data_IF_284851954626
#
_entry.id   IF_284851954626
#
_cell.length_a   1.000
_cell.length_b   1.000
_cell.length_c   1.000
_cell.angle_alpha   90.00
_cell.angle_beta   90.00
_cell.angle_gamma   90.00
#
_symmetry.space_group_name_H-M   'P 1'
#
loop_
_entity.id
_entity.type
_entity.pdbx_description
1 polymer ?
#
# COMPACT_ATOMS: atom_id res chain seq x y z
N UNK A 1 -1.80 -18.63 -3.96
CA UNK A 1 -1.64 -17.16 -3.63
C UNK A 1 -1.75 -16.23 -4.03
N UNK A 2 -2.68 -15.05 -4.09
CA UNK A 2 -2.63 -13.69 -4.29
C UNK A 2 -2.06 -12.86 -3.31
N UNK A 3 -1.20 -11.56 -3.72
CA UNK A 3 -0.69 -11.19 -3.13
C UNK A 3 -1.97 -10.04 -2.16
N UNK A 4 -1.40 -9.16 -1.34
CA UNK A 4 -2.16 -9.44 -0.10
C UNK A 4 -3.35 -8.08 -0.51
N UNK A 5 -2.78 -7.25 -1.31
CA UNK A 5 -3.73 -6.53 -1.73
C UNK A 5 -4.88 -6.40 -2.73
N UNK A 6 -4.53 -7.73 -3.38
CA UNK A 6 -5.65 -8.44 -4.51
C UNK A 6 -6.65 -9.31 -3.81
N UNK A 7 -5.75 -9.74 -2.93
CA UNK A 7 -6.64 -11.11 -2.11
C UNK A 7 -7.85 -10.18 -1.31
N UNK A 8 -7.74 -8.83 -0.55
CA UNK A 8 -8.30 -8.13 0.42
C UNK A 8 -8.20 -6.58 -0.15
N UNK A 9 -9.05 -5.84 -1.39
CA UNK A 9 -9.24 -5.07 -1.82
C UNK A 9 -9.85 -3.60 -0.57
N UNK A 10 -9.06 -3.10 -0.23
CA UNK A 10 -9.78 -2.08 0.41
C UNK A 10 -10.27 -0.69 0.11
N UNK A 11 -11.32 -0.13 -0.53
CA UNK A 11 -11.66 0.80 -0.88
C UNK A 11 -12.18 1.63 0.17
N UNK A 12 -12.17 3.10 0.15
CA UNK A 12 -12.59 4.08 1.17
C UNK A 12 -12.89 5.37 0.43
N UNK A 13 -14.27 5.65 1.16
CA UNK A 13 -15.13 6.71 -0.02
C UNK A 13 -15.56 7.28 1.43
N UNK A 14 -15.56 8.90 1.59
CA UNK A 14 -16.57 9.72 2.19
C UNK A 14 -17.95 9.51 2.21
N UNK A 15 -18.70 9.53 2.64
CA UNK A 15 -20.24 9.18 3.13
C UNK A 15 -21.27 10.30 3.84
N UNK A 16 -20.79 11.65 3.27
CA UNK A 16 -21.59 13.01 4.18
C UNK A 16 -21.33 13.26 5.37
N UNK A 17 -21.45 14.12 6.02
CA UNK A 17 -21.22 14.50 7.31
C UNK A 17 -20.13 13.98 8.09
N UNK A 18 -19.01 14.20 7.49
CA UNK A 18 -17.75 13.39 8.16
C UNK A 18 -17.93 11.74 8.67
N UNK A 19 -18.75 11.36 7.76
CA UNK A 19 -18.48 9.48 7.86
C UNK A 19 -17.59 8.79 6.84
N UNK A 20 -17.25 7.97 6.97
CA UNK A 20 -15.88 7.38 5.93
C UNK A 20 -16.65 6.25 5.75
N UNK A 21 -17.27 5.21 4.51
CA UNK A 21 -17.30 4.06 4.48
C UNK A 21 -15.97 3.34 3.76
N UNK A 22 -15.80 2.34 4.73
CA UNK A 22 -14.60 1.57 4.63
C UNK A 22 -15.45 0.06 3.98
N UNK A 23 -14.64 -0.33 2.82
CA UNK A 23 -15.41 -1.29 2.29
C UNK A 23 -13.90 -2.43 1.43
N UNK A 24 -14.30 -3.62 2.06
CA UNK A 24 -13.39 -4.54 1.52
C UNK A 24 -13.92 -5.35 0.91
N UNK A 25 -13.58 -6.04 -0.56
CA UNK A 25 -13.78 -6.93 -1.69
C UNK A 25 -12.80 -8.08 -1.57
N UNK A 26 -13.17 -8.93 -0.95
CA UNK A 26 -12.60 -10.50 -0.53
C UNK A 26 -12.29 -11.25 -1.27
N UNK A 27 -11.65 -11.38 -2.15
CA UNK A 27 -11.66 -12.77 -3.28
C UNK A 27 -12.17 -13.70 -2.32
N UNK A 28 -12.63 -14.64 -3.46
CA UNK A 28 -13.18 -16.09 -3.12
C UNK A 28 -12.45 -17.12 -2.90
N UNK A 29 -12.43 -17.66 -1.75
CA UNK A 29 -11.56 -18.97 -1.21
C UNK A 29 -10.73 -17.71 -0.56
N UNK A 30 -10.93 -16.66 0.23
CA UNK A 30 -10.06 -15.27 1.33
C UNK A 30 -11.72 -15.46 2.10
N UNK A 31 -11.20 -14.75 3.42
CA UNK A 31 -11.82 -14.58 4.24
C UNK A 31 -10.94 -13.27 5.59
N UNK A 32 -11.51 -12.64 5.82
CA UNK A 32 -11.30 -11.50 7.14
C UNK A 32 -11.73 -11.75 8.34
N UNK A 33 -10.92 -11.78 9.67
CA UNK A 33 -11.44 -12.01 10.46
C UNK A 33 -11.75 -10.52 11.34
N UNK A 34 -13.27 -10.86 11.70
CA UNK A 34 -13.40 -9.51 12.31
C UNK A 34 -12.88 -9.02 13.05
N UNK A 35 -12.65 -9.90 14.02
CA UNK A 35 -11.87 -9.74 15.60
C UNK A 35 -10.46 -8.86 15.38
N UNK A 36 -10.12 -9.14 14.11
CA UNK A 36 -8.79 -8.33 13.79
C UNK A 36 -8.69 -6.95 12.77
N UNK A 37 -10.08 -6.52 12.79
CA UNK A 37 -10.21 -5.56 11.80
C UNK A 37 -10.55 -4.05 13.00
N UNK A 38 -9.77 -3.04 13.08
CA UNK A 38 -9.41 -2.14 13.64
C UNK A 38 -9.74 -1.20 13.22
N UNK A 39 -9.94 -0.06 13.75
CA UNK A 39 -10.01 1.60 13.06
C UNK A 39 -9.45 2.07 14.17
N UNK A 40 -8.74 3.15 13.68
CA UNK A 40 -8.13 4.19 14.85
C UNK A 40 -7.80 5.24 14.18
N UNK A 41 -8.64 6.48 15.21
CA UNK A 41 -8.55 7.79 14.54
C UNK A 41 -7.15 8.68 15.55
N UNK A 42 -6.95 9.62 14.36
CA UNK A 42 -5.55 10.23 14.58
C UNK A 42 -6.20 11.61 14.72
N UNK A 43 -5.97 12.56 15.43
CA UNK A 43 -6.02 12.22 16.66
C UNK A 43 -6.24 11.39 17.42
N UNK A 44 -5.68 10.50 18.27
CA UNK A 44 -6.04 9.83 19.06
C UNK A 44 -7.31 10.60 20.10
N UNK A 45 -8.07 9.15 20.18
CA UNK A 45 -9.14 10.10 21.70
C UNK A 45 -10.26 11.01 20.53
N UNK A 46 -10.59 10.91 19.25
CA UNK A 46 -11.40 11.10 18.32
C UNK A 46 -12.76 10.91 18.92
N UNK A 47 -13.86 10.74 19.19
CA UNK A 47 -15.54 10.08 19.20
C UNK A 47 -15.11 9.18 17.50
N UNK A 48 -14.90 7.68 17.92
CA UNK A 48 -15.19 6.73 17.09
C UNK A 48 -16.07 5.41 17.03
N UNK A 49 -16.91 5.71 16.49
CA UNK A 49 -18.03 4.59 15.98
C UNK A 49 -17.82 3.93 14.76
N UNK A 50 -17.48 2.26 15.56
CA UNK A 50 -17.61 1.25 14.18
C UNK A 50 -18.27 0.27 14.59
N UNK A 51 -19.22 0.12 13.81
CA UNK A 51 -20.01 -1.34 14.00
C UNK A 51 -20.07 -2.38 13.06
N UNK A 52 -18.81 -3.03 13.35
CA UNK A 52 -18.80 -4.29 12.05
C UNK A 52 -20.35 -5.14 12.23
N UNK A 53 -20.51 -5.33 10.89
CA UNK A 53 -21.72 -6.49 11.20
C UNK A 53 -21.39 -8.00 11.28
N UNK A 54 -22.71 -8.80 11.77
CA UNK A 54 -22.01 -9.89 12.03
C UNK A 54 -21.62 -10.83 11.19
N UNK A 55 -20.56 -11.51 11.31
CA UNK A 55 -19.59 -12.20 10.51
C UNK A 55 -20.54 -13.75 10.72
N UNK A 56 -19.83 -14.82 9.45
CA UNK A 56 -20.38 -16.13 9.45
C UNK A 56 -19.09 -16.57 11.02
N UNK A 57 -19.94 -17.85 11.50
CA UNK A 57 -18.97 -18.62 12.39
C UNK A 57 -18.18 -19.09 11.57
N UNK A 58 -16.88 -19.22 12.13
CA UNK A 58 -15.42 -20.45 11.56
C UNK A 58 -14.89 -20.55 13.42
N UNK A 59 -14.52 -21.81 12.70
CA UNK A 59 -13.67 -22.42 13.72
C UNK A 59 -12.60 -22.83 13.11
N UNK A 60 -11.09 -22.03 13.61
CA UNK A 60 -9.84 -22.66 12.82
C UNK A 60 -8.72 -22.72 13.34
N UNK A 61 -7.44 -23.08 13.69
CA UNK A 61 -6.38 -24.00 14.35
C UNK A 61 -5.44 -22.46 15.02
N UNK A 62 -5.76 -20.94 14.06
CA UNK A 62 -5.56 -20.14 14.19
C UNK A 62 -5.80 -19.12 15.94
N UNK A 63 -7.06 -18.96 15.09
CA UNK A 63 -8.21 -18.08 16.87
C UNK A 63 -9.68 -18.80 17.14
N UNK A 64 -9.29 -19.84 17.06
CA UNK A 64 -10.16 -20.91 17.69
C UNK A 64 -11.38 -20.72 16.61
N UNK A 65 -12.56 -20.03 17.98
CA UNK A 65 -14.03 -20.06 17.47
C UNK A 65 -14.25 -18.14 17.52
N UNK A 66 -14.12 -17.89 15.73
CA UNK A 66 -14.47 -16.44 15.97
C UNK A 66 -15.42 -15.99 14.35
N UNK A 67 -15.59 -15.54 14.12
CA UNK A 67 -16.29 -14.74 13.18
C UNK A 67 -15.68 -14.22 11.96
N UNK A 68 -15.96 -14.82 10.89
CA UNK A 68 -15.43 -14.11 9.41
C UNK A 68 -16.17 -13.57 8.71
N UNK A 69 -15.26 -12.67 7.29
CA UNK A 69 -16.00 -12.25 6.19
C UNK A 69 -15.54 -12.60 5.45
N UNK A 70 -16.46 -12.79 3.91
CA UNK A 70 -16.46 -13.71 2.61
C UNK A 70 -16.97 -13.04 1.62
N UNK A 71 -16.21 -12.76 0.63
CA UNK A 71 -16.74 -11.84 -0.63
C UNK A 71 -16.80 -10.56 -0.22
N UNK A 72 -17.57 -9.64 0.26
CA UNK A 72 -17.63 -8.32 0.84
C UNK A 72 -17.80 -8.26 2.26
N UNK A 73 -17.29 -7.06 2.85
CA UNK A 73 -17.73 -6.50 3.90
C UNK A 73 -17.84 -4.87 4.26
N UNK A 74 -18.40 -4.10 4.70
CA UNK A 74 -18.67 -2.64 4.62
C UNK A 74 -18.84 -1.97 6.11
N UNK A 75 -18.67 -0.89 6.56
CA UNK A 75 -19.44 -0.16 7.51
C UNK A 75 -18.81 0.93 7.14
N UNK A 76 -19.65 1.79 7.98
CA UNK A 76 -20.18 3.74 8.31
C UNK A 76 -18.71 4.17 9.47
N UNK A 77 -17.53 4.09 9.41
CA UNK A 77 -17.34 4.76 10.24
C UNK A 77 -17.55 6.23 10.21
N UNK A 78 -17.98 6.90 11.70
CA UNK A 78 -18.25 7.77 12.07
C UNK A 78 -16.99 8.41 12.90
N UNK A 79 -15.86 9.34 12.32
CA UNK A 79 -14.63 10.27 12.76
C UNK A 79 -15.08 11.56 12.90
N UNK A 80 -15.45 12.09 13.87
CA UNK A 80 -15.92 13.18 14.09
C UNK A 80 -14.71 13.93 14.77
N UNK A 81 -13.68 15.10 13.98
CA UNK A 81 -12.50 15.72 14.72
C UNK A 81 -11.27 14.97 14.25
N UNK A 82 -11.74 13.38 13.27
CA UNK A 82 -9.99 13.06 13.25
C UNK A 82 -9.64 13.59 11.55
N UNK A 83 -8.58 13.51 11.51
CA UNK A 83 -7.75 13.97 10.34
C UNK A 83 -7.30 12.74 9.58
N UNK A 84 -6.93 12.23 10.19
CA UNK A 84 -6.55 10.44 9.55
C UNK A 84 -7.29 9.38 10.17
N UNK A 85 -7.46 7.96 9.44
CA UNK A 85 -7.64 7.09 10.19
C UNK A 85 -6.21 5.89 9.58
N UNK A 86 -6.46 5.26 11.00
CA UNK A 86 -5.23 3.77 10.91
C UNK A 86 -6.26 2.84 10.69
N UNK A 87 -6.64 1.86 9.77
CA UNK A 87 -7.38 0.74 9.64
C UNK A 87 -6.10 -0.57 9.17
N UNK A 88 -6.57 -1.64 10.45
CA UNK A 88 -5.69 -2.68 10.90
C UNK A 88 -6.88 -3.76 10.38
N UNK A 89 -6.13 -4.80 9.83
CA UNK A 89 -7.22 -6.08 8.98
C UNK A 89 -6.16 -6.84 9.24
N UNK A 90 -6.38 -8.45 9.53
CA UNK A 90 -5.77 -9.52 8.88
C UNK A 90 -6.84 -10.48 8.27
N UNK A 91 -6.55 -11.56 7.34
CA UNK A 91 -7.31 -12.72 6.65
C UNK A 91 -6.39 -13.71 6.34
N UNK A 92 -6.78 -14.44 5.99
CA UNK A 92 -6.32 -15.55 5.23
C UNK A 92 -6.76 -16.47 3.89
N UNK A 93 -5.82 -17.16 3.35
CA UNK A 93 -6.99 -18.00 2.45
C UNK A 93 -7.88 -19.23 3.31
N UNK A 94 -8.76 -19.78 2.37
CA UNK A 94 -9.26 -21.38 2.65
C UNK A 94 -8.18 -22.05 2.77
N UNK A 95 -7.52 -22.20 1.59
CA UNK A 95 -6.31 -23.04 1.62
C UNK A 95 -5.42 -22.79 2.30
N UNK A 96 -5.40 -22.82 3.73
CA UNK A 96 -4.82 -22.69 5.12
C UNK A 96 -3.53 -21.70 4.92
N UNK A 97 -3.36 -20.47 4.26
CA UNK A 97 -2.15 -19.24 4.44
C UNK A 97 -2.80 -18.35 4.67
N UNK A 98 -2.24 -17.95 6.25
CA UNK A 98 -2.71 -16.80 6.90
C UNK A 98 -1.51 -15.71 6.30
N UNK A 99 -2.26 -14.36 6.43
CA UNK A 99 -1.16 -13.42 5.78
C UNK A 99 -0.75 -12.74 6.95
N UNK A 100 0.47 -11.77 7.68
CA UNK A 100 0.42 -11.16 8.48
C UNK A 100 -0.88 -9.91 8.52
N UNK A 101 -0.82 -9.50 9.48
CA UNK A 101 -1.83 -8.27 10.14
C UNK A 101 -1.16 -6.94 9.59
N UNK A 102 -2.33 -6.65 8.05
CA UNK A 102 -1.85 -5.14 7.63
C UNK A 102 -2.43 -4.33 8.20
N UNK A 103 -1.99 -2.59 7.99
CA UNK A 103 -2.14 -1.58 8.21
C UNK A 103 -2.01 -0.55 7.39
N UNK A 104 -2.64 -0.02 7.09
CA UNK A 104 -3.33 1.56 6.08
C UNK A 104 -3.87 2.64 6.90
N UNK A 105 -2.82 3.80 6.65
CA UNK A 105 -3.29 4.97 7.38
C UNK A 105 -3.88 5.96 5.85
N UNK A 106 -4.59 6.37 6.36
CA UNK A 106 -5.58 7.55 5.22
C UNK A 106 -5.76 8.78 5.88
N UNK A 107 -5.23 9.62 4.83
CA UNK A 107 -5.78 10.92 5.40
C UNK A 107 -7.06 11.88 5.31
N UNK A 108 -7.97 11.89 5.35
CA UNK A 108 -9.40 11.88 5.25
C UNK A 108 -9.30 13.35 4.60
N UNK A 109 -8.62 14.37 3.93
CA UNK A 109 -8.69 15.42 3.73
C UNK A 109 -8.37 14.64 1.69
N UNK A 110 -7.52 13.72 1.67
CA UNK A 110 -7.18 12.88 0.55
C UNK A 110 -8.13 12.08 -0.36
N UNK A 111 -8.93 11.71 0.85
CA UNK A 111 -10.13 11.28 0.94
C UNK A 111 -11.75 11.94 -0.34
N UNK A 112 -11.53 13.00 0.99
CA UNK A 112 -12.66 14.09 0.32
C UNK A 112 -11.93 14.62 -0.87
N UNK A 113 -10.89 14.83 -1.25
CA UNK A 113 -10.60 15.20 -2.69
C UNK A 113 -10.91 14.51 -3.96
N UNK A 114 -11.11 13.36 -3.85
CA UNK A 114 -11.34 12.31 -4.50
C UNK A 114 -12.94 12.45 -5.07
N UNK A 115 -13.41 12.74 -4.04
CA UNK A 115 -15.05 12.80 -4.79
C UNK A 115 -15.33 14.38 -5.49
N UNK A 116 -14.28 15.34 -4.85
CA UNK A 116 -14.66 16.70 -5.50
C UNK A 116 -14.05 17.11 -7.24
N UNK A 117 -13.72 16.01 -7.57
CA UNK A 117 -13.18 15.49 -8.94
C UNK A 117 -14.76 15.39 -10.29
N UNK A 118 -15.38 16.59 -10.58
CA UNK A 118 -16.17 16.35 -11.72
C UNK A 118 -15.70 15.02 -12.23
N UNK A 119 -16.48 14.40 -13.08
CA UNK A 119 -16.13 12.95 -13.80
C UNK A 119 -16.67 13.62 -15.27
N UNK A 120 -15.46 14.71 -15.74
CA UNK A 120 -15.64 15.05 -16.99
C UNK A 120 -15.30 13.74 -17.93
N UNK A 121 -16.00 13.02 -18.81
CA UNK A 121 -16.02 12.12 -19.75
C UNK A 121 -15.22 12.30 -20.76
N UNK A 122 -13.68 11.61 -21.34
CA UNK A 122 -13.02 11.67 -21.97
C UNK A 122 -12.36 13.35 -22.31
N UNK A 123 -11.35 13.22 -21.60
CA UNK A 123 -9.51 13.54 -21.70
C UNK A 123 -8.80 12.52 -21.81
N UNK A 124 -8.00 11.90 -22.31
CA UNK A 124 -6.96 11.58 -22.29
C UNK A 124 -6.15 11.58 -21.15
N UNK A 125 -5.89 11.72 -20.18
CA UNK A 125 -4.60 12.23 -19.12
C UNK A 125 -3.53 11.64 -19.57
N UNK A 126 -2.62 12.54 -20.62
CA UNK A 126 -1.35 12.57 -20.17
C UNK A 126 -0.97 12.66 -18.49
N UNK A 127 -0.33 11.88 -18.03
CA UNK A 127 0.08 12.75 -16.81
C UNK A 127 1.05 13.56 -16.62
N UNK A 128 0.39 14.75 -16.03
CA UNK A 128 2.19 15.38 -15.96
C UNK A 128 3.12 15.61 -15.34
N UNK A 129 4.17 14.73 -16.13
CA UNK A 129 5.51 14.78 -16.02
C UNK A 129 6.01 16.29 -14.74
N UNK A 130 6.71 15.52 -13.62
CA UNK A 130 7.06 17.08 -13.20
C UNK A 130 8.12 17.37 -13.97
N UNK A 131 8.43 18.81 -14.44
CA UNK A 131 9.26 19.32 -14.54
C UNK A 131 10.47 19.50 -14.22
N UNK A 132 11.57 18.57 -14.34
CA UNK A 132 12.21 18.16 -13.42
C UNK A 132 13.10 17.29 -13.26
N UNK A 133 12.78 16.04 -13.54
CA UNK A 133 13.26 14.83 -13.53
C UNK A 133 14.16 13.86 -14.62
N UNK A 134 13.80 14.31 -15.81
CA UNK A 134 15.16 14.12 -16.77
C UNK A 134 16.02 14.65 -17.13
N UNK A 135 16.72 15.17 -16.60
CA UNK A 135 17.69 16.08 -16.27
C UNK A 135 19.23 15.09 -16.02
N UNK A 136 19.14 14.57 -15.05
CA UNK A 136 20.29 13.85 -14.48
C UNK A 136 20.66 12.23 -15.30
N UNK A 137 19.51 11.64 -15.14
CA UNK A 137 20.13 10.40 -15.84
C UNK A 137 20.52 10.87 -17.88
N UNK A 138 20.22 11.36 -18.13
CA UNK A 138 20.19 11.48 -19.40
C UNK A 138 22.03 12.37 -19.61
N UNK A 139 22.04 12.72 -18.90
CA UNK A 139 23.30 13.69 -18.63
C UNK A 139 24.53 12.44 -18.22
N UNK A 140 24.24 11.66 -17.46
CA UNK A 140 25.21 10.70 -16.86
C UNK A 140 25.20 9.89 -18.04
N UNK A 141 24.33 9.31 -19.21
CA UNK A 141 24.68 8.57 -20.07
C UNK A 141 25.15 9.06 -21.19
N UNK A 142 25.19 10.91 -21.40
CA UNK A 142 26.18 11.05 -22.67
C UNK A 142 27.50 11.46 -21.88
N UNK A 143 27.60 11.54 -20.28
CA UNK A 143 28.90 11.57 -20.18
C UNK A 143 29.77 10.95 -20.17
N UNK A 144 28.93 9.20 -19.71
CA UNK A 144 29.51 8.07 -19.99
C UNK A 144 29.74 7.60 -21.44
N UNK A 145 29.19 8.12 -22.85
CA UNK A 145 29.17 8.10 -24.24
C UNK A 145 30.83 8.35 -24.62
N UNK A 146 31.27 9.60 -23.82
CA UNK A 146 31.93 10.27 -24.19
C UNK A 146 33.31 10.02 -23.45
N UNK A 147 33.46 9.20 -22.71
CA UNK A 147 34.71 8.47 -22.49
C UNK A 147 35.67 7.68 -23.85
N UNK A 148 36.38 7.82 -24.24
CA UNK A 148 36.92 6.95 -25.14
C UNK A 148 37.64 5.96 -24.90
N UNK A 149 36.96 4.46 -25.16
CA UNK A 149 37.01 3.30 -24.89
C UNK A 149 38.47 3.34 -24.22
N UNK A 150 39.68 3.87 -24.97
CA UNK A 150 40.71 3.39 -24.70
C UNK A 150 40.85 3.85 -22.94
N UNK A 151 40.37 4.98 -22.31
CA UNK A 151 41.00 5.84 -21.24
C UNK A 151 40.09 4.52 -20.18
N UNK A 152 38.86 3.45 -20.52
CA UNK A 152 38.66 2.65 -19.39
C UNK A 152 39.86 1.59 -19.23
N UNK A 153 40.35 1.10 -20.59
CA UNK A 153 41.31 0.30 -20.41
C UNK A 153 42.77 0.47 -19.32
N UNK A 154 42.72 1.97 -19.89
CA UNK A 154 44.40 2.08 -18.78
C UNK A 154 43.88 2.04 -17.62
N UNK A 155 42.73 2.68 -16.72
CA UNK A 155 42.45 3.06 -15.43
C UNK A 155 42.23 1.67 -14.77
N UNK A 156 41.95 0.47 -15.80
CA UNK A 156 41.53 -0.74 -15.26
C UNK A 156 43.34 -1.84 -15.61
N UNK A 157 43.89 -1.57 -16.33
CA UNK A 157 45.32 -2.00 -16.59
C UNK A 157 46.14 -1.46 -15.02
N UNK A 158 45.66 -0.08 -14.73
CA UNK A 158 47.06 1.03 -14.30
C UNK A 158 46.38 0.56 -12.17
N UNK A 159 45.10 0.13 -12.01
CA UNK A 159 44.85 -0.55 -10.79
C UNK A 159 45.13 -2.03 -10.34
N UNK A 160 45.20 -3.31 -11.27
CA UNK A 160 45.67 -4.19 -11.37
C UNK A 160 46.89 -4.51 -11.62
N UNK A 161 47.92 -3.50 -11.63
CA UNK A 161 49.00 -3.71 -11.45
C UNK A 161 49.73 -3.28 -9.61
N UNK A 162 48.56 -2.42 -9.20
CA UNK A 162 49.01 -1.78 -8.00
C UNK A 162 48.49 -2.93 -6.72
N UNK A 163 47.50 -3.69 -7.46
CA UNK A 163 47.80 -5.52 -6.07
C UNK A 163 48.40 -6.08 -6.48
N UNK A 164 49.64 -6.45 -7.63
CA UNK A 164 50.40 -7.34 -8.25
C UNK A 164 52.01 -7.53 -7.15
N UNK A 165 51.83 -5.82 -6.57
CA UNK A 165 53.04 -5.38 -5.95
C UNK A 165 53.09 -6.05 -4.00
N UNK A 166 52.16 -6.51 -3.60
CA UNK A 166 51.74 -6.31 -2.45
C UNK A 166 52.00 -7.91 -2.03
N UNK A 167 52.41 -8.78 -2.44
CA UNK A 167 52.70 -9.84 -1.61
C UNK A 167 53.71 -10.72 -1.93
N UNK A 168 55.05 -10.14 -1.78
CA UNK A 168 55.74 -11.03 -1.54
C UNK A 168 56.72 -9.95 -0.35
N UNK A 169 56.57 -10.08 0.59
CA UNK A 169 57.64 -10.67 2.24
C UNK A 169 56.96 -11.44 3.14
#
# INVERSE_FOLDING_TARGET
FLPVDQAFRLSISQDGDGQVRLNWDIRKGYYLYRQQMKVEADPAGGALQVLWPAGTPKTDETYGKSEVYHDQVSDLVKATDARALTIGWQGCADAGLCYPPQTRRVNLADVAATLAVPADPATTRQSPEPPGALGEDQDLAERLSRIPMGWMLVVFFGLGLLQSGMFTQ
#
